data_IF_569402446502
#
_entry.id   IF_569402446502
#
_cell.length_a   1.000
_cell.length_b   1.000
_cell.length_c   1.000
_cell.angle_alpha   90.00
_cell.angle_beta   90.00
_cell.angle_gamma   90.00
#
_symmetry.space_group_name_H-M   'P 1'
#
loop_
_entity.id
_entity.type
_entity.pdbx_description
1 polymer ?
#
# COMPACT_ATOMS: atom_id res chain seq x y z
N UNK A 1 -19.94 13.84 23.94
CA UNK A 1 -18.71 14.04 25.70
C UNK A 1 -17.33 13.92 25.00
N UNK A 2 -17.00 15.04 24.69
CA UNK A 2 -15.51 15.49 23.92
C UNK A 2 -14.17 14.77 24.88
N UNK A 3 -13.88 14.11 24.30
CA UNK A 3 -12.19 13.69 25.21
C UNK A 3 -11.20 14.66 24.62
N UNK A 4 -11.05 15.38 25.90
CA UNK A 4 -9.86 16.58 25.81
C UNK A 4 -8.84 15.80 26.17
N UNK A 5 -7.85 15.18 25.14
CA UNK A 5 -6.65 14.56 25.62
C UNK A 5 -5.62 15.55 25.92
N UNK A 6 -5.05 16.13 26.77
CA UNK A 6 -4.10 17.16 26.88
C UNK A 6 -2.73 16.28 26.23
N UNK A 7 -2.61 16.33 24.64
CA UNK A 7 -1.40 16.39 24.34
C UNK A 7 -0.83 17.12 23.71
N UNK A 8 0.64 17.12 24.11
CA UNK A 8 1.92 18.25 23.72
C UNK A 8 1.89 18.63 21.88
N UNK A 9 2.15 20.42 21.89
CA UNK A 9 2.39 20.28 20.49
C UNK A 9 3.42 20.20 20.17
N UNK A 10 4.29 19.47 20.27
CA UNK A 10 4.86 18.32 19.50
C UNK A 10 5.17 16.83 20.24
N UNK A 11 5.51 15.42 19.29
CA UNK A 11 5.75 14.10 19.77
C UNK A 11 6.74 13.83 18.99
N UNK A 12 7.43 12.84 19.30
CA UNK A 12 8.69 12.16 18.38
C UNK A 12 7.39 10.80 17.98
N UNK A 13 7.76 10.54 16.95
CA UNK A 13 6.92 9.29 15.93
C UNK A 13 7.68 7.91 15.83
N UNK A 14 7.28 7.22 16.24
CA UNK A 14 8.13 5.68 16.45
C UNK A 14 7.62 4.89 14.90
N UNK A 15 7.71 4.54 14.33
CA UNK A 15 7.00 3.47 12.82
C UNK A 15 6.70 2.36 13.32
N UNK A 16 6.15 1.44 13.19
CA UNK A 16 5.32 0.06 13.91
C UNK A 16 4.86 -0.51 12.11
N UNK A 17 5.63 -0.89 11.64
CA UNK A 17 5.62 -1.90 10.15
C UNK A 17 4.58 -2.99 10.73
N UNK A 18 3.43 -3.30 9.84
CA UNK A 18 3.23 -4.39 10.55
C UNK A 18 2.45 -5.29 11.89
N UNK A 19 2.51 -4.09 12.70
CA UNK A 19 2.22 -4.76 14.03
C UNK A 19 0.75 -4.43 14.37
N UNK A 20 -0.11 -5.33 15.24
CA UNK A 20 -1.20 -5.11 15.56
C UNK A 20 -1.33 -5.13 16.83
N UNK A 21 -1.96 -4.46 17.31
CA UNK A 21 -2.03 -3.83 18.80
C UNK A 21 -4.24 -3.84 19.18
N UNK A 22 -4.31 -4.47 19.95
CA UNK A 22 -5.73 -4.83 20.47
C UNK A 22 -5.97 -3.98 21.45
N UNK A 23 -7.13 -3.54 21.43
CA UNK A 23 -7.51 -2.81 22.62
C UNK A 23 -6.93 -3.11 24.55
N UNK A 24 -6.36 -2.42 24.68
CA UNK A 24 -5.54 -2.20 26.06
C UNK A 24 -4.36 -3.73 26.26
N UNK A 25 -4.16 -4.32 24.88
CA UNK A 25 -2.88 -4.76 24.62
C UNK A 25 -1.50 -4.20 25.54
N UNK A 26 -0.57 -4.84 25.44
CA UNK A 26 1.27 -4.27 25.62
C UNK A 26 1.73 -5.11 24.65
N UNK A 27 2.12 -4.03 23.87
CA UNK A 27 3.48 -5.05 22.74
C UNK A 27 4.68 -4.43 23.35
N UNK A 28 5.22 -5.27 23.73
CA UNK A 28 6.77 -5.26 23.65
C UNK A 28 7.56 -4.47 22.43
N UNK A 29 8.48 -4.02 22.50
CA UNK A 29 8.87 -3.04 21.97
C UNK A 29 10.98 -3.31 21.92
N UNK A 30 11.16 -4.43 20.84
CA UNK A 30 12.53 -4.09 20.71
C UNK A 30 13.23 -3.23 20.27
N UNK A 31 13.92 -1.81 20.79
CA UNK A 31 14.46 -1.06 20.55
C UNK A 31 16.16 -0.78 20.64
N UNK A 32 16.82 -1.15 19.09
CA UNK A 32 18.47 -1.71 19.37
C UNK A 32 18.92 0.02 18.37
N UNK A 33 18.11 0.35 17.42
CA UNK A 33 18.99 1.06 17.04
C UNK A 33 19.07 2.76 17.65
N UNK A 34 20.30 2.79 17.21
CA UNK A 34 20.44 4.29 18.35
C UNK A 34 19.68 5.39 17.57
N UNK A 35 19.21 5.72 16.70
CA UNK A 35 18.39 6.90 16.92
C UNK A 35 17.10 6.45 17.42
N UNK A 36 16.33 5.87 17.82
CA UNK A 36 15.37 5.43 18.54
C UNK A 36 15.71 5.20 19.97
N UNK A 37 16.95 4.84 20.41
CA UNK A 37 17.50 4.95 21.58
C UNK A 37 17.54 6.56 22.44
N UNK A 38 18.13 7.27 21.01
CA UNK A 38 18.09 8.59 21.57
C UNK A 38 16.62 9.24 21.42
N UNK A 39 16.02 9.35 21.19
CA UNK A 39 14.73 9.33 20.71
C UNK A 39 13.77 9.32 21.71
N UNK A 40 13.93 7.68 22.56
CA UNK A 40 13.17 7.64 23.70
C UNK A 40 13.72 8.15 24.76
N UNK A 41 15.16 8.42 25.17
CA UNK A 41 15.94 8.75 25.99
C UNK A 41 15.15 10.42 26.34
N UNK A 42 15.04 11.15 25.00
CA UNK A 42 14.58 12.47 25.18
C UNK A 42 13.17 12.87 25.25
N UNK A 43 12.28 11.80 24.81
CA UNK A 43 10.91 11.41 25.26
C UNK A 43 10.78 11.50 27.01
N UNK A 44 11.62 10.82 27.10
CA UNK A 44 11.67 10.40 28.76
C UNK A 44 11.80 11.52 29.51
N UNK A 45 12.72 12.72 29.38
CA UNK A 45 12.80 14.00 29.40
C UNK A 45 11.48 14.56 29.70
N UNK A 46 11.21 14.34 28.74
CA UNK A 46 9.66 15.44 29.15
C UNK A 46 8.73 14.73 29.98
N UNK A 47 7.81 15.94 30.70
CA UNK A 47 6.72 15.54 31.74
C UNK A 47 5.98 14.68 30.98
N UNK A 48 5.43 14.29 29.73
CA UNK A 48 4.76 13.94 29.02
C UNK A 48 4.99 12.39 28.95
N UNK A 49 6.35 12.21 28.69
CA UNK A 49 6.59 10.79 28.80
C UNK A 49 5.85 9.84 27.30
N UNK A 50 5.70 10.84 26.25
CA UNK A 50 4.70 10.10 25.07
C UNK A 50 5.49 10.19 24.43
N UNK A 51 5.41 8.97 23.18
CA UNK A 51 5.90 8.74 22.11
C UNK A 51 4.50 8.67 21.34
N UNK A 52 4.42 9.10 19.84
CA UNK A 52 3.44 8.78 18.84
C UNK A 52 3.68 7.47 18.05
N UNK A 53 2.84 6.54 18.05
CA UNK A 53 3.03 5.14 17.15
C UNK A 53 2.46 5.80 15.57
N UNK A 54 3.31 5.77 14.60
CA UNK A 54 2.63 5.45 13.54
C UNK A 54 2.52 4.03 12.83
N UNK A 55 1.48 3.88 11.80
CA UNK A 55 2.08 2.39 11.64
C UNK A 55 1.63 3.25 9.69
N UNK A 56 2.89 2.94 9.18
CA UNK A 56 3.17 3.02 8.18
C UNK A 56 2.04 2.64 6.93
N UNK A 57 1.44 3.15 5.97
CA UNK A 57 1.27 3.00 5.06
C UNK A 57 1.48 1.72 4.21
N UNK A 58 1.70 0.86 4.38
CA UNK A 58 2.93 -0.33 3.60
C UNK A 58 2.64 -0.19 1.66
N UNK A 59 3.74 -0.24 1.39
CA UNK A 59 3.85 -0.54 -0.55
C UNK A 59 2.77 -1.96 -0.37
N UNK A 60 2.66 -2.76 0.75
CA UNK A 60 2.04 -3.77 0.72
C UNK A 60 0.11 -4.00 0.19
N UNK A 61 -0.32 -2.33 0.78
CA UNK A 61 -1.66 -2.11 0.61
C UNK A 61 -2.07 -2.25 -0.84
N UNK A 62 -0.69 -1.56 -2.00
CA UNK A 62 -0.94 -0.85 -3.20
C UNK A 62 -0.96 -2.74 -4.23
N UNK A 63 -0.17 -3.45 -3.32
CA UNK A 63 0.19 -4.78 -4.15
C UNK A 63 -1.36 -5.76 -3.79
N UNK A 64 -1.90 -5.39 -2.21
CA UNK A 64 -3.11 -6.50 -2.15
C UNK A 64 -4.12 -5.65 -2.40
N UNK A 65 -4.09 -4.72 -3.06
CA UNK A 65 -5.56 -3.87 -3.78
C UNK A 65 -5.24 -4.27 -5.12
N UNK A 66 -4.13 -4.47 -5.83
CA UNK A 66 -3.98 -4.46 -7.31
C UNK A 66 -4.22 -6.26 -7.42
N UNK A 67 -4.11 -7.12 -6.62
CA UNK A 67 -4.43 -8.67 -6.46
C UNK A 67 -5.84 -8.83 -6.56
N UNK A 68 -6.34 -8.28 -5.37
CA UNK A 68 -8.23 -8.14 -5.47
C UNK A 68 -8.50 -7.68 -6.87
N UNK A 69 -7.92 -6.62 -6.75
CA UNK A 69 -8.55 -6.13 -8.69
C UNK A 69 -8.77 -6.88 -9.87
N UNK A 70 -7.24 -7.70 -9.95
CA UNK A 70 -6.62 -8.79 -10.87
C UNK A 70 -7.90 -9.49 -10.61
N UNK A 71 -7.98 -10.39 -9.41
CA UNK A 71 -9.08 -11.44 -9.44
C UNK A 71 -10.05 -11.48 -10.04
N UNK A 72 -10.71 -9.79 -10.15
CA UNK A 72 -12.12 -9.96 -10.07
C UNK A 72 -12.32 -9.72 -11.91
N UNK A 73 -11.16 -9.17 -11.79
CA UNK A 73 -10.88 -8.96 -13.72
C UNK A 73 -10.26 -10.16 -14.42
N UNK A 74 -9.74 -11.15 -13.55
CA UNK A 74 -9.52 -12.33 -14.36
C UNK A 74 -10.70 -13.45 -14.52
N UNK A 75 -11.37 -13.44 -13.47
CA UNK A 75 -12.54 -14.33 -12.98
C UNK A 75 -13.89 -13.29 -14.05
N UNK A 76 -14.21 -12.26 -14.25
CA UNK A 76 -15.07 -11.72 -15.03
C UNK A 76 -14.47 -12.30 -16.52
N UNK A 77 -13.22 -12.40 -17.36
CA UNK A 77 -12.92 -12.39 -18.17
C UNK A 77 -12.47 -14.51 -18.61
N UNK A 78 -13.01 -14.64 -17.60
CA UNK A 78 -13.11 -16.28 -17.68
C UNK A 78 -11.24 -16.81 -17.82
N UNK A 79 -10.49 -15.91 -17.64
CA UNK A 79 -8.95 -16.10 -17.56
C UNK A 79 -8.86 -16.99 -16.29
N UNK A 80 -7.52 -18.17 -16.54
CA UNK A 80 -6.69 -19.01 -15.94
C UNK A 80 -5.38 -18.27 -15.81
N UNK A 81 -4.76 -18.26 -14.19
CA UNK A 81 -4.09 -17.72 -14.15
C UNK A 81 -3.01 -18.39 -12.98
N UNK A 82 -1.85 -18.50 -13.13
CA UNK A 82 -1.15 -19.04 -12.02
C UNK A 82 -0.81 -17.56 -11.10
N UNK A 83 -1.62 -17.19 -9.70
CA UNK A 83 -1.62 -17.07 -8.78
C UNK A 83 -0.20 -17.00 -8.12
N UNK A 84 0.21 -17.94 -7.70
CA UNK A 84 1.46 -18.44 -6.96
C UNK A 84 2.94 -17.43 -7.44
N UNK A 85 2.73 -18.01 -8.80
CA UNK A 85 4.07 -17.00 -9.84
C UNK A 85 3.58 -15.84 -9.96
N UNK A 86 2.60 -15.16 -9.65
CA UNK A 86 2.40 -13.85 -10.22
C UNK A 86 2.27 -12.95 -8.69
N UNK A 87 2.55 -14.12 -7.30
CA UNK A 87 2.81 -12.81 -6.25
C UNK A 87 4.08 -12.85 -5.82
N UNK A 88 4.90 -14.11 -6.22
CA UNK A 88 6.54 -13.79 -6.19
C UNK A 88 6.99 -13.09 -7.29
N UNK A 89 6.28 -12.52 -8.17
CA UNK A 89 7.10 -12.01 -9.08
C UNK A 89 7.79 -10.60 -8.55
N UNK A 90 8.58 -9.93 -8.87
CA UNK A 90 9.46 -8.35 -9.03
C UNK A 90 8.55 -7.72 -9.09
N UNK A 91 7.87 -6.49 -8.68
CA UNK A 91 6.80 -5.57 -8.57
C UNK A 91 7.15 -4.63 -10.32
N UNK A 92 8.28 -4.40 -10.56
CA UNK A 92 8.22 -4.27 -11.84
C UNK A 92 8.02 -5.07 -13.20
N UNK A 93 8.48 -6.44 -12.98
CA UNK A 93 8.06 -7.49 -13.98
C UNK A 93 6.70 -7.64 -14.05
N UNK A 94 5.94 -7.39 -13.03
CA UNK A 94 4.84 -7.74 -13.02
C UNK A 94 3.68 -6.61 -13.86
N UNK A 95 4.17 -5.59 -12.97
CA UNK A 95 3.43 -3.96 -13.28
C UNK A 95 3.89 -4.19 -15.07
N UNK A 96 4.82 -4.42 -15.38
CA UNK A 96 5.26 -4.30 -17.49
C UNK A 96 4.30 -5.62 -17.48
N UNK A 97 4.31 -6.91 -17.63
CA UNK A 97 3.51 -7.58 -17.96
C UNK A 97 2.08 -7.60 -17.96
N UNK A 98 1.50 -7.26 -17.02
CA UNK A 98 0.12 -6.55 -16.75
C UNK A 98 0.05 -5.32 -18.14
N UNK A 99 1.12 -4.60 -18.11
CA UNK A 99 1.04 -3.77 -18.82
C UNK A 99 0.30 -3.49 -20.67
N UNK A 100 1.24 -4.90 -20.78
CA UNK A 100 1.22 -5.76 -21.52
C UNK A 100 0.02 -6.81 -22.31
N UNK A 101 -0.09 -7.51 -20.93
CA UNK A 101 -0.93 -8.53 -21.06
C UNK A 101 -2.72 -8.13 -21.00
N UNK A 102 -2.77 -7.52 -20.37
CA UNK A 102 -4.29 -7.09 -20.41
C UNK A 102 -4.24 -5.60 -21.56
N UNK A 103 -5.80 -5.51 -22.06
CA UNK A 103 -6.58 -5.13 -22.99
C UNK A 103 -6.67 -3.64 -22.54
N UNK A 104 -5.59 -2.95 -22.87
CA UNK A 104 -5.65 -1.67 -22.54
C UNK A 104 -5.56 -0.92 -23.69
N UNK A 105 -5.76 0.51 -24.02
CA UNK A 105 -6.02 1.29 -25.60
C UNK A 105 -4.88 2.17 -25.02
N UNK A 106 -4.54 2.27 -26.64
CA UNK A 106 -3.30 3.02 -26.49
C UNK A 106 -2.98 4.22 -25.82
N UNK A 107 -4.15 5.04 -25.62
CA UNK A 107 -3.79 5.98 -24.49
C UNK A 107 -3.23 5.22 -22.62
N UNK A 108 -4.04 4.50 -23.03
CA UNK A 108 -3.61 4.03 -20.78
C UNK A 108 -2.70 3.44 -20.96
N UNK A 109 -1.96 2.50 -22.49
CA UNK A 109 -0.42 2.20 -22.10
C UNK A 109 0.37 3.31 -22.28
N UNK A 110 0.36 4.48 -23.25
CA UNK A 110 0.67 5.23 -22.20
C UNK A 110 0.77 6.41 -21.50
N UNK A 111 0.22 6.14 -20.78
CA UNK A 111 -0.41 6.67 -19.17
C UNK A 111 0.94 6.04 -18.51
N UNK A 112 0.51 4.42 -18.38
CA UNK A 112 1.76 3.83 -17.60
C UNK A 112 3.00 4.21 -18.38
N UNK A 113 3.44 4.15 -19.71
CA UNK A 113 5.05 4.27 -19.32
C UNK A 113 5.28 5.44 -19.26
N UNK A 114 4.10 6.52 -19.30
CA UNK A 114 4.21 8.26 -19.09
C UNK A 114 4.95 8.47 -17.29
N UNK A 115 4.39 7.19 -16.82
CA UNK A 115 4.47 6.90 -14.63
C UNK A 115 5.82 7.58 -14.10
N UNK A 116 5.74 8.58 -13.70
CA UNK A 116 7.23 9.13 -13.25
C UNK A 116 8.07 7.91 -12.30
N UNK A 117 7.29 6.66 -11.90
CA UNK A 117 7.89 6.08 -10.25
C UNK A 117 7.23 4.99 -10.69
N UNK A 118 7.60 3.43 -9.84
CA UNK A 118 6.98 2.45 -10.38
C UNK A 118 5.61 2.42 -9.48
N UNK A 119 5.82 2.99 -7.93
CA UNK A 119 4.74 3.51 -7.16
C UNK A 119 3.49 3.97 -8.11
N UNK A 120 3.86 5.07 -8.87
CA UNK A 120 2.57 6.11 -9.65
C UNK A 120 2.29 4.84 -10.97
N UNK A 121 3.41 4.22 -11.52
CA UNK A 121 2.71 3.34 -12.48
C UNK A 121 1.96 2.17 -11.99
N UNK A 122 1.96 1.66 -11.05
CA UNK A 122 1.18 0.78 -10.21
C UNK A 122 -0.21 1.99 -9.64
N UNK A 123 -0.03 2.96 -9.24
CA UNK A 123 -1.47 3.76 -8.71
C UNK A 123 -2.46 3.83 -10.18
N UNK A 124 -1.51 3.88 -11.68
CA UNK A 124 -2.34 4.37 -12.77
C UNK A 124 -2.90 2.85 -13.12
N UNK A 125 -2.11 2.10 -12.84
CA UNK A 125 -2.55 0.64 -13.27
C UNK A 125 -3.91 0.01 -12.47
N UNK A 126 -3.65 0.40 -11.06
CA UNK A 126 -4.58 -0.27 -10.55
C UNK A 126 -6.24 1.12 -10.86
N UNK A 127 -6.09 2.42 -11.06
CA UNK A 127 -7.16 3.23 -11.43
C UNK A 127 -7.80 2.50 -13.34
N UNK A 128 -6.86 1.70 -13.90
CA UNK A 128 -7.49 1.55 -15.45
C UNK A 128 -8.11 0.00 -14.96
N UNK A 129 -7.64 -0.63 -14.15
CA UNK A 129 -8.52 -1.89 -13.75
C UNK A 129 -9.99 -1.88 -12.89
N UNK A 130 -9.65 -0.52 -12.21
CA UNK A 130 -10.97 -0.42 -11.51
C UNK A 130 -12.16 0.31 -12.22
N UNK A 131 -11.70 1.62 -13.29
CA UNK A 131 -12.34 1.43 -14.70
C UNK A 131 -12.81 0.69 -15.12
N UNK A 132 -12.12 -0.55 -15.96
CA UNK A 132 -12.50 -1.37 -16.62
C UNK A 132 -13.70 -2.17 -16.10
N UNK A 133 -13.22 -2.88 -14.78
CA UNK A 133 -14.13 -3.39 -14.44
C UNK A 133 -15.62 -2.72 -13.64
N UNK A 134 -15.81 -1.25 -13.80
CA UNK A 134 -17.12 -0.44 -13.24
C UNK A 134 -17.66 -0.30 -14.76
N UNK A 135 -17.03 -0.52 -15.67
CA UNK A 135 -17.61 0.14 -17.15
C UNK A 135 -18.12 -1.11 -17.38
N UNK A 136 -17.97 -2.05 -17.20
CA UNK A 136 -18.71 -3.61 -17.73
C UNK A 136 -18.94 -4.15 -19.21
N UNK A 137 -17.55 -4.85 -19.48
CA UNK A 137 -17.14 -5.64 -20.53
C UNK A 137 -17.71 -4.93 -21.96
N UNK A 138 -17.72 -4.05 -22.48
CA UNK A 138 -17.86 -3.55 -23.79
C UNK A 138 -16.25 -3.61 -24.10
N UNK A 139 -15.26 -5.25 -24.06
CA UNK A 139 -14.45 -5.23 -25.39
C UNK A 139 -14.77 -4.73 -26.89
N UNK A 140 -14.47 -3.27 -27.23
CA UNK A 140 -14.48 -2.94 -28.65
C UNK A 140 -13.75 -4.14 -29.11
N UNK A 141 -14.41 -4.97 -29.32
CA UNK A 141 -13.81 -6.06 -30.84
C UNK A 141 -13.57 -4.78 -31.38
N UNK A 142 -12.04 -4.65 -32.14
CA UNK A 142 -12.13 -3.93 -33.88
C UNK A 142 -10.53 -5.02 -34.11
#
# INVERSE_FOLDING_TARGET
MAFSFDLPDSIPVFPLPKAVLLPRSRLPLHIFEPRYLSMIEDAMKTPGRLIGMIQPAGEDRLHTILFGLLQRYFEGRGLSTDWEAMKEAEDELLINSLSMLLDFETEDKQALLEAPSLITRRETLITLIEYSLRSGGEAIVQ
#
